data_IF_636264003593
#
_entry.id   IF_636264003593
#
_cell.length_a   1.000
_cell.length_b   1.000
_cell.length_c   1.000
_cell.angle_alpha   90.00
_cell.angle_beta   90.00
_cell.angle_gamma   90.00
#
_symmetry.space_group_name_H-M   'P 1'
#
loop_
_entity.id
_entity.type
_entity.pdbx_description
1 polymer ?
#
# COMPACT_ATOMS: atom_id res chain seq x y z
N UNK A 1 -27.42 28.86 -10.00
CA UNK A 1 -27.68 27.84 -10.27
C UNK A 1 -26.10 26.87 -11.39
N UNK A 2 -25.21 27.61 -11.96
CA UNK A 2 -24.08 26.54 -12.40
C UNK A 2 -22.89 26.27 -11.59
N UNK A 3 -22.90 26.56 -10.72
CA UNK A 3 -21.99 26.36 -9.55
C UNK A 3 -21.87 24.72 -8.81
N UNK A 4 -23.17 24.19 -8.66
CA UNK A 4 -23.66 23.09 -8.18
C UNK A 4 -23.22 21.59 -9.24
N UNK A 5 -23.32 21.57 -9.99
CA UNK A 5 -23.02 21.15 -11.38
C UNK A 5 -21.73 20.94 -11.27
N UNK A 6 -20.86 21.73 -11.32
CA UNK A 6 -19.41 21.20 -11.42
C UNK A 6 -18.99 20.99 -10.44
N UNK A 7 -19.57 21.11 -8.93
CA UNK A 7 -19.28 20.12 -7.75
C UNK A 7 -19.34 19.17 -8.15
N UNK A 8 -20.69 18.19 -8.48
CA UNK A 8 -20.69 16.81 -8.21
C UNK A 8 -20.01 16.12 -9.66
N UNK A 9 -19.79 16.66 -10.80
CA UNK A 9 -18.97 15.85 -11.34
C UNK A 9 -17.07 15.61 -11.23
N UNK A 10 -17.06 16.49 -10.11
CA UNK A 10 -15.53 16.66 -9.55
C UNK A 10 -15.87 15.67 -8.49
N UNK A 11 -16.61 15.57 -7.74
CA UNK A 11 -16.73 14.06 -6.78
C UNK A 11 -16.85 12.69 -7.01
N UNK A 12 -17.18 12.62 -8.17
CA UNK A 12 -17.43 11.33 -9.48
C UNK A 12 -16.17 10.95 -9.70
N UNK A 13 -15.12 12.26 -10.04
CA UNK A 13 -13.95 11.56 -11.32
C UNK A 13 -12.92 11.28 -9.95
N UNK A 14 -13.04 12.50 -8.43
CA UNK A 14 -12.13 11.80 -7.70
C UNK A 14 -12.32 10.45 -6.90
N UNK A 15 -13.59 9.86 -6.66
CA UNK A 15 -13.96 8.72 -6.20
C UNK A 15 -13.74 7.68 -7.23
N UNK A 16 -13.78 8.04 -8.38
CA UNK A 16 -13.65 6.69 -9.55
C UNK A 16 -12.01 6.51 -9.39
N UNK A 17 -11.18 7.86 -9.26
CA UNK A 17 -9.71 7.63 -9.64
C UNK A 17 -9.04 6.53 -8.60
N UNK A 18 -10.17 7.32 -6.97
CA UNK A 18 -9.46 6.14 -5.98
C UNK A 18 -9.65 4.71 -5.78
N UNK A 19 -11.42 4.51 -6.30
CA UNK A 19 -11.60 3.58 -6.61
C UNK A 19 -10.53 2.57 -7.56
N UNK A 20 -10.58 3.08 -8.79
CA UNK A 20 -9.56 2.42 -9.64
C UNK A 20 -8.49 2.37 -9.02
N UNK A 21 -7.47 3.36 -8.22
CA UNK A 21 -6.39 2.89 -7.60
C UNK A 21 -6.22 1.92 -6.35
N UNK A 22 -7.28 1.88 -5.45
CA UNK A 22 -7.48 0.50 -5.01
C UNK A 22 -7.35 -0.72 -5.31
N UNK A 23 -8.15 -0.89 -6.70
CA UNK A 23 -8.21 -2.16 -7.18
C UNK A 23 -6.88 -2.93 -8.20
N UNK A 24 -5.80 -1.59 -8.27
CA UNK A 24 -4.82 -1.70 -8.69
C UNK A 24 -3.83 -2.18 -7.76
N UNK A 25 -4.23 -1.71 -6.61
CA UNK A 25 -3.47 -1.73 -5.32
C UNK A 25 -3.62 -3.38 -4.54
N UNK A 26 -4.74 -3.86 -5.09
CA UNK A 26 -4.82 -4.92 -4.73
C UNK A 26 -4.72 -5.96 -5.51
N UNK A 27 -4.63 -5.75 -6.77
CA UNK A 27 -4.33 -6.70 -7.68
C UNK A 27 -2.85 -6.79 -7.91
N UNK A 28 -2.52 -5.71 -7.93
CA UNK A 28 -0.80 -5.80 -8.76
C UNK A 28 -0.39 -5.97 -8.02
N UNK A 29 1.22 -6.90 -8.38
CA UNK A 29 2.02 -7.39 -7.44
C UNK A 29 2.95 -6.30 -7.14
N UNK A 30 3.13 -6.40 -5.98
CA UNK A 30 4.18 -5.86 -4.48
C UNK A 30 5.42 -6.05 -5.55
N UNK A 31 6.17 -6.96 -5.47
CA UNK A 31 6.91 -7.94 -5.89
C UNK A 31 7.35 -9.37 -6.28
N UNK A 32 8.55 -9.69 -7.33
CA UNK A 32 8.68 -11.06 -7.54
C UNK A 32 9.81 -11.43 -6.21
N UNK A 33 9.06 -12.94 -6.01
CA UNK A 33 10.08 -13.32 -4.88
C UNK A 33 11.19 -14.88 -5.95
N UNK A 34 12.30 -15.01 -5.93
CA UNK A 34 12.71 -15.80 -6.33
C UNK A 34 13.91 -16.45 -5.44
N UNK A 35 13.16 -17.90 -5.29
CA UNK A 35 13.80 -18.96 -4.53
C UNK A 35 15.04 -19.72 -5.29
N UNK A 36 16.60 -19.82 -4.78
CA UNK A 36 17.51 -20.27 -5.21
C UNK A 36 18.13 -21.14 -4.62
N UNK A 37 18.47 -22.47 -4.99
CA UNK A 37 19.32 -23.19 -4.77
C UNK A 37 20.84 -22.46 -4.28
N UNK A 38 21.54 -22.64 -2.73
CA UNK A 38 22.45 -21.81 -2.47
C UNK A 38 23.83 -22.24 -3.05
N UNK A 39 23.45 -24.09 -2.83
CA UNK A 39 24.36 -24.75 -3.47
C UNK A 39 25.05 -24.38 -5.53
N UNK A 40 23.83 -24.94 -5.97
CA UNK A 40 24.13 -24.84 -7.21
C UNK A 40 24.05 -23.62 -8.18
N UNK A 41 23.30 -22.62 -7.44
CA UNK A 41 22.91 -21.45 -8.17
C UNK A 41 21.20 -21.29 -8.74
N UNK A 42 21.24 -22.41 -9.11
CA UNK A 42 19.75 -22.68 -9.80
C UNK A 42 18.35 -22.36 -9.27
N UNK A 43 17.37 -21.36 -9.95
CA UNK A 43 16.28 -20.75 -9.83
C UNK A 43 15.18 -22.42 -9.11
N UNK A 44 15.05 -22.25 -8.08
CA UNK A 44 14.30 -23.54 -7.76
C UNK A 44 12.34 -22.75 -7.87
N UNK A 45 12.54 -21.86 -7.58
CA UNK A 45 10.75 -21.06 -7.71
C UNK A 45 10.65 -19.72 -8.00
N UNK A 46 10.05 -19.20 -8.62
CA UNK A 46 9.46 -18.19 -8.84
C UNK A 46 8.15 -17.64 -8.68
N UNK A 47 7.85 -16.74 -7.69
CA UNK A 47 6.66 -16.30 -7.56
C UNK A 47 5.87 -14.75 -7.21
N UNK A 48 4.78 -14.12 -8.11
CA UNK A 48 4.71 -12.68 -7.80
C UNK A 48 3.68 -13.05 -6.62
N UNK A 49 4.28 -12.02 -5.47
CA UNK A 49 3.66 -11.65 -4.48
C UNK A 49 2.72 -10.22 -4.50
N UNK A 50 1.60 -10.64 -4.19
CA UNK A 50 0.44 -9.68 -4.27
C UNK A 50 -0.35 -9.59 -3.19
N UNK A 51 -1.14 -8.49 -2.93
CA UNK A 51 -1.69 -8.01 -1.95
C UNK A 51 -1.97 -9.29 -0.84
N UNK A 52 -3.00 -10.18 -1.86
CA UNK A 52 -3.81 -11.22 -1.18
C UNK A 52 -3.67 -12.84 -2.40
N UNK A 53 -2.74 -12.63 -2.82
CA UNK A 53 -2.00 -13.66 -3.39
C UNK A 53 -0.91 -13.91 -3.87
N UNK A 54 -0.25 -15.39 -3.53
CA UNK A 54 0.84 -15.51 -4.58
C UNK A 54 0.83 -16.51 -5.48
N UNK A 55 1.38 -15.58 -6.69
CA UNK A 55 0.61 -16.42 -7.54
C UNK A 55 2.41 -16.96 -8.23
N UNK A 56 2.76 -18.50 -8.52
CA UNK A 56 4.22 -19.36 -9.05
C UNK A 56 4.00 -18.79 -10.31
N UNK A 57 5.04 -18.33 -11.00
CA UNK A 57 4.88 -18.12 -11.78
C UNK A 57 6.54 -19.44 -12.71
N UNK A 58 6.01 -19.99 -13.31
CA UNK A 58 6.61 -21.94 -13.64
C UNK A 58 7.87 -21.04 -14.23
N UNK A 59 8.61 -20.65 -13.57
CA UNK A 59 10.03 -20.38 -13.91
C UNK A 59 11.10 -21.29 -12.89
N UNK A 60 11.61 -22.21 -13.34
CA UNK A 60 12.53 -22.97 -12.41
C UNK A 60 12.41 -24.65 -12.71
N UNK A 61 13.30 -25.17 -12.08
CA UNK A 61 13.79 -26.61 -12.07
C UNK A 61 13.08 -27.15 -11.30
N UNK A 62 12.10 -28.10 -11.45
CA UNK A 62 11.58 -29.26 -10.32
C UNK A 62 12.27 -29.84 -10.18
N UNK A 63 12.80 -30.29 -8.66
CA UNK A 63 13.77 -30.67 -8.01
C UNK A 63 15.05 -30.98 -8.98
N UNK A 64 15.91 -29.33 -8.48
CA UNK A 64 17.18 -29.22 -8.81
C UNK A 64 18.41 -30.75 -8.55
N UNK A 65 19.37 -31.41 -8.98
CA UNK A 65 19.85 -32.43 -8.35
C UNK A 65 20.91 -31.23 -7.60
N UNK A 66 20.72 -31.86 -6.27
CA UNK A 66 20.91 -31.35 -5.14
C UNK A 66 20.12 -31.54 -4.11
N UNK A 67 20.23 -30.75 -2.91
CA UNK A 67 19.63 -30.54 -1.56
C UNK A 67 17.71 -31.04 -1.61
N UNK A 68 17.49 -31.08 -2.90
CA UNK A 68 15.77 -31.05 -2.92
C UNK A 68 15.44 -32.21 -4.04
N UNK A 69 16.54 -33.20 -4.45
CA UNK A 69 16.17 -34.32 -5.12
C UNK A 69 15.24 -35.09 -4.71
N UNK A 70 15.03 -35.13 -3.51
CA UNK A 70 14.01 -36.19 -3.35
C UNK A 70 12.51 -36.08 -2.69
N UNK A 71 12.69 -34.32 -2.65
CA UNK A 71 11.41 -34.07 -2.21
C UNK A 71 10.31 -33.77 -3.05
N UNK A 72 9.38 -33.97 -2.34
CA UNK A 72 7.90 -34.00 -3.38
C UNK A 72 7.51 -33.03 -3.96
N UNK A 73 7.48 -32.63 -5.75
CA UNK A 73 6.85 -31.35 -6.19
C UNK A 73 5.97 -30.20 -5.69
N UNK A 74 6.37 -29.30 -5.72
CA UNK A 74 5.36 -28.34 -4.86
C UNK A 74 4.29 -28.31 -6.16
N UNK A 75 2.96 -28.40 -4.90
CA UNK A 75 1.56 -28.48 -5.91
C UNK A 75 1.74 -26.99 -6.83
N UNK A 76 1.49 -27.15 -7.82
CA UNK A 76 1.30 -26.61 -9.21
C UNK A 76 0.32 -25.57 -9.18
N UNK A 77 -0.43 -25.29 -7.69
CA UNK A 77 -2.27 -24.57 -7.98
C UNK A 77 -1.87 -23.52 -6.97
N UNK A 78 -2.15 -22.56 -6.94
CA UNK A 78 -2.40 -21.54 -6.76
C UNK A 78 -2.63 -21.45 -5.07
N UNK A 79 -1.98 -22.06 -4.22
CA UNK A 79 -1.82 -21.93 -2.61
C UNK A 79 -2.53 -20.53 -2.17
N UNK A 80 -3.66 -20.39 -1.84
CA UNK A 80 -4.35 -19.54 -1.12
C UNK A 80 -3.46 -19.77 0.74
N UNK A 81 -2.78 -19.66 0.74
CA UNK A 81 -1.68 -19.73 1.93
C UNK A 81 -2.31 -18.43 3.06
N UNK A 82 -3.14 -18.98 4.23
CA UNK A 82 -3.78 -17.92 5.19
C UNK A 82 -3.12 -17.07 6.09
N UNK A 83 -1.59 -17.91 6.04
CA UNK A 83 -0.63 -17.76 6.87
C UNK A 83 0.38 -16.31 6.07
N UNK A 84 0.14 -16.37 5.02
CA UNK A 84 1.01 -15.52 4.17
C UNK A 84 0.71 -14.14 3.95
N UNK A 85 -0.94 -14.07 4.45
CA UNK A 85 -1.50 -13.02 4.52
C UNK A 85 -1.54 -12.22 5.36
N UNK A 86 -1.57 -12.77 6.86
CA UNK A 86 -1.70 -11.99 7.97
C UNK A 86 0.17 -11.79 8.08
N UNK A 87 1.03 -12.59 7.45
CA UNK A 87 2.71 -11.61 7.42
C UNK A 87 3.10 -10.72 5.80
N UNK A 88 2.11 -10.37 5.25
CA UNK A 88 1.91 -9.60 4.18
C UNK A 88 1.16 -8.21 4.20
N UNK A 89 0.55 -8.56 5.48
CA UNK A 89 -0.42 -7.16 5.97
C UNK A 89 0.26 -5.83 6.13
N UNK A 90 1.09 -6.38 7.04
CA UNK A 90 2.24 -5.41 7.69
C UNK A 90 2.84 -4.39 6.60
N UNK A 91 3.20 -5.49 5.57
CA UNK A 91 4.46 -5.35 4.50
C UNK A 91 3.65 -4.41 3.54
N UNK A 92 1.90 -5.02 3.05
CA UNK A 92 1.38 -4.16 2.05
C UNK A 92 0.44 -3.42 2.54
N UNK A 93 0.23 -3.02 3.62
CA UNK A 93 -0.67 -1.66 4.31
C UNK A 93 0.27 -0.37 3.81
N UNK A 94 1.20 0.07 3.56
CA UNK A 94 1.67 1.22 2.95
C UNK A 94 1.05 1.57 1.56
N UNK A 95 0.65 0.55 1.05
CA UNK A 95 -0.07 0.23 -0.49
C UNK A 95 -1.53 1.11 -0.23
N UNK A 96 -2.50 0.60 0.81
CA UNK A 96 -3.58 1.41 1.06
C UNK A 96 -3.14 2.52 1.70
N UNK A 97 -2.04 3.50 2.07
CA UNK A 97 -1.90 4.51 3.12
C UNK A 97 -1.59 5.44 1.43
N UNK A 98 -0.71 4.66 0.69
CA UNK A 98 -0.79 5.38 -1.08
C UNK A 98 -1.75 5.67 -1.44
N UNK A 99 -2.93 4.87 -1.99
CA UNK A 99 -4.30 5.14 -2.11
C UNK A 99 -5.22 5.52 -1.69
N UNK A 100 -5.05 5.89 -0.33
CA UNK A 100 -5.61 7.01 0.04
C UNK A 100 -4.72 8.61 -0.23
N UNK A 101 -3.81 8.66 -0.12
CA UNK A 101 -3.15 10.08 -0.70
C UNK A 101 -3.34 10.09 -1.94
N UNK A 102 -3.50 9.13 -2.78
CA UNK A 102 -3.92 9.71 -3.93
C UNK A 102 -5.46 10.16 -4.07
N UNK A 103 -6.28 9.81 -3.20
CA UNK A 103 -7.52 10.28 -3.09
C UNK A 103 -7.59 11.71 -2.43
N UNK A 104 -6.96 11.56 -1.34
CA UNK A 104 -6.43 13.31 -1.06
C UNK A 104 -6.05 13.93 -2.33
N UNK A 105 -5.61 13.38 -2.74
CA UNK A 105 -4.56 14.41 -3.59
C UNK A 105 -5.57 14.78 -4.94
N UNK A 106 -6.72 13.95 -5.87
CA UNK A 106 -7.85 14.48 -6.13
C UNK A 106 -8.87 15.22 -5.40
N UNK A 107 -8.95 15.22 -3.99
CA UNK A 107 -9.85 15.87 -3.31
C UNK A 107 -8.81 17.23 -3.24
N UNK A 108 -7.95 17.72 -3.41
CA UNK A 108 -7.20 18.55 -3.41
C UNK A 108 -6.76 18.74 -1.98
N UNK A 109 -6.68 17.97 -1.03
CA UNK A 109 -5.97 17.94 0.22
C UNK A 109 -4.69 17.35 0.91
N UNK A 110 -4.07 17.43 -0.45
CA UNK A 110 -2.54 17.50 0.20
C UNK A 110 -2.05 17.49 -1.71
N UNK A 111 -0.42 17.24 -1.45
CA UNK A 111 0.30 18.08 -2.47
C UNK A 111 1.00 16.67 -3.25
N UNK A 112 0.85 17.20 -4.36
CA UNK A 112 1.45 16.02 -5.35
C UNK A 112 2.83 15.13 -4.99
N UNK A 113 3.65 16.18 -4.34
CA UNK A 113 5.00 16.13 -3.67
C UNK A 113 5.20 15.04 -2.28
N UNK A 114 3.74 15.10 -1.84
CA UNK A 114 4.16 14.38 -0.43
C UNK A 114 3.14 12.81 -0.97
N UNK A 115 2.21 12.91 -1.78
CA UNK A 115 1.67 11.70 -2.47
C UNK A 115 2.84 10.71 -2.93
N UNK A 116 3.75 11.44 -3.81
CA UNK A 116 5.02 11.06 -4.62
C UNK A 116 5.84 10.15 -3.22
N UNK A 117 5.94 11.07 -2.24
CA UNK A 117 6.96 10.59 -1.40
C UNK A 117 6.14 9.15 -0.61
N UNK A 118 4.98 9.66 -0.41
CA UNK A 118 4.40 7.87 0.11
C UNK A 118 4.55 7.17 -0.61
N UNK A 119 3.90 7.10 -2.09
CA UNK A 119 4.32 6.59 -3.39
C UNK A 119 5.58 5.69 -3.21
N UNK A 120 6.66 6.38 -2.95
CA UNK A 120 7.88 5.81 -2.95
C UNK A 120 8.10 4.81 -1.63
N UNK A 121 7.75 5.41 -0.49
CA UNK A 121 8.32 4.93 0.44
C UNK A 121 7.22 3.58 0.57
N UNK A 122 5.80 3.48 0.25
CA UNK A 122 5.06 2.25 -0.05
C UNK A 122 5.27 0.82 -0.80
N UNK A 123 6.97 1.22 -2.07
CA UNK A 123 6.93 0.27 -2.78
C UNK A 123 8.56 0.06 -2.14
N UNK A 124 8.89 0.96 -1.29
CA UNK A 124 10.47 1.01 -0.98
C UNK A 124 10.64 -0.22 0.26
N UNK A 125 9.50 -0.37 0.56
CA UNK A 125 9.37 -1.64 2.07
C UNK A 125 9.80 -2.69 1.82
N UNK A 126 8.83 -3.30 0.53
CA UNK A 126 9.33 -4.45 -0.08
C UNK A 126 10.80 -4.85 -0.40
N UNK A 127 11.73 -3.85 -0.75
CA UNK A 127 13.15 -4.19 -0.89
C UNK A 127 13.58 -4.25 0.35
N UNK A 128 13.69 -3.44 1.97
CA UNK A 128 13.82 -3.60 3.27
C UNK A 128 13.66 -4.62 3.88
N UNK A 129 12.16 -5.23 3.47
CA UNK A 129 12.18 -6.53 4.08
C UNK A 129 12.93 -7.93 3.32
N UNK A 130 13.05 -7.47 2.13
CA UNK A 130 14.05 -8.17 1.09
C UNK A 130 15.38 -8.51 1.86
N UNK A 131 16.06 -7.16 2.12
CA UNK A 131 17.25 -7.12 1.96
C UNK A 131 17.45 -7.70 4.13
N UNK A 132 16.70 -7.40 4.75
CA UNK A 132 16.33 -7.39 6.21
C UNK A 132 16.29 -9.29 6.19
N UNK A 133 15.46 -9.74 5.36
CA UNK A 133 15.23 -11.29 4.98
C UNK A 133 17.07 -12.25 4.67
N UNK A 134 17.62 -11.38 3.96
CA UNK A 134 18.57 -11.82 3.37
C UNK A 134 19.62 -11.95 4.19
N UNK A 135 19.60 -10.96 5.39
CA UNK A 135 20.85 -10.65 6.34
C UNK A 135 20.73 -11.70 7.56
N UNK A 136 19.06 -12.09 8.06
CA UNK A 136 18.91 -13.13 8.67
C UNK A 136 19.43 -14.24 7.77
N UNK A 137 20.16 -15.15 9.36
CA UNK A 137 20.97 -16.29 8.43
C UNK A 137 19.72 -16.97 9.01
N UNK A 138 18.49 -17.43 8.32
CA UNK A 138 17.52 -18.32 8.57
C UNK A 138 18.43 -19.68 8.18
N UNK A 139 18.37 -20.59 8.94
CA UNK A 139 18.53 -21.63 8.49
C UNK A 139 17.59 -22.72 7.16
N UNK A 140 18.40 -21.95 6.29
CA UNK A 140 17.29 -22.19 4.98
C UNK A 140 17.71 -23.26 3.80
N UNK A 141 17.62 -24.07 3.77
CA UNK A 141 17.83 -24.87 2.58
C UNK A 141 18.01 -24.17 1.24
N UNK A 142 17.18 -22.84 0.96
CA UNK A 142 17.43 -22.49 -0.15
C UNK A 142 17.31 -20.72 0.03
N UNK A 143 17.98 -19.55 -0.72
CA UNK A 143 18.23 -18.66 -0.99
C UNK A 143 17.09 -17.68 -1.79
N UNK A 144 16.76 -16.67 -0.83
CA UNK A 144 15.18 -15.82 -1.40
C UNK A 144 15.95 -14.69 -1.92
N UNK A 145 15.31 -14.17 -3.26
CA UNK A 145 15.46 -12.79 -3.67
C UNK A 145 14.27 -11.73 -3.62
N UNK A 146 14.02 -11.32 -3.28
CA UNK A 146 13.06 -9.97 -3.32
C UNK A 146 12.95 -8.75 -4.31
N UNK A 147 12.70 -9.00 -5.34
CA UNK A 147 12.98 -7.82 -6.34
C UNK A 147 11.29 -6.66 -6.28
N UNK A 148 11.32 -6.10 -5.61
CA UNK A 148 10.49 -5.06 -5.87
C UNK A 148 9.83 -4.56 -7.16
N UNK A 149 8.33 -4.81 -7.73
CA UNK A 149 7.71 -4.30 -8.84
C UNK A 149 6.71 -2.84 -8.47
N UNK A 150 7.32 -1.73 -9.04
CA UNK A 150 6.72 -0.67 -8.56
C UNK A 150 5.80 -0.08 -9.69
N UNK A 151 4.70 -1.39 -9.96
CA UNK A 151 3.57 -1.14 -10.54
C UNK A 151 2.39 -0.04 -9.95
N UNK A 152 2.12 -0.40 -8.57
CA UNK A 152 1.28 0.75 -8.41
C UNK A 152 1.57 2.05 -8.24
N UNK A 153 2.84 2.42 -7.96
CA UNK A 153 3.61 3.61 -8.08
C UNK A 153 3.14 3.86 -9.41
N UNK A 154 3.92 3.60 -10.52
CA UNK A 154 3.90 3.96 -12.00
C UNK A 154 2.19 3.82 -12.81
N UNK A 155 1.19 3.13 -12.11
CA UNK A 155 -0.06 3.46 -11.78
C UNK A 155 -0.74 4.56 -12.03
N UNK A 156 -0.24 4.97 -10.40
CA UNK A 156 -0.43 6.24 -10.31
C UNK A 156 0.39 7.37 -10.69
N UNK A 157 0.97 7.40 -11.34
CA UNK A 157 1.87 8.60 -12.44
C UNK A 157 1.33 8.89 -13.42
N UNK A 158 0.88 7.67 -13.82
CA UNK A 158 0.05 7.58 -15.04
C UNK A 158 -1.15 8.02 -14.80
N UNK A 159 -2.15 7.63 -13.89
CA UNK A 159 -3.06 8.27 -13.46
C UNK A 159 -3.10 10.10 -13.12
N UNK A 160 -2.24 10.64 -12.44
CA UNK A 160 -2.52 11.80 -12.36
C UNK A 160 -1.76 12.63 -13.61
N UNK A 161 -1.13 11.91 -14.31
CA UNK A 161 -0.65 12.23 -16.01
C UNK A 161 -2.06 12.77 -16.61
N UNK A 162 -2.50 11.42 -16.77
CA UNK A 162 -3.78 11.31 -17.90
C UNK A 162 -5.03 11.98 -16.94
N UNK A 163 -5.13 12.43 -15.70
CA UNK A 163 -6.42 13.11 -14.91
C UNK A 163 -5.65 13.72 -14.31
N UNK A 164 -5.57 15.20 -14.54
CA UNK A 164 -4.78 16.29 -13.47
C UNK A 164 -5.71 16.79 -11.94
N UNK A 165 -4.83 16.41 -11.29
CA UNK A 165 -5.48 16.40 -9.62
C UNK A 165 -6.29 17.88 -9.69
N UNK A 166 -7.10 18.42 -9.21
CA UNK A 166 -7.16 19.49 -8.12
C UNK A 166 -6.07 20.17 -7.94
N UNK A 167 -6.20 21.36 -8.27
CA UNK A 167 -5.70 22.83 -7.34
C UNK A 167 -5.62 22.80 -6.37
N UNK A 168 -4.84 22.49 -5.19
CA UNK A 168 -4.58 22.14 -3.57
C UNK A 168 -5.39 23.44 -3.64
N UNK A 169 -6.78 23.52 -2.79
CA UNK A 169 -7.67 24.46 -2.10
C UNK A 169 -6.95 24.53 -0.94
N UNK A 170 -5.98 25.40 -0.67
CA UNK A 170 -5.46 25.83 0.72
C UNK A 170 -4.81 24.95 1.81
N UNK A 171 -4.24 23.97 2.16
CA UNK A 171 -3.88 22.71 2.75
C UNK A 171 -4.81 22.63 4.41
N UNK A 172 -5.09 23.82 4.75
CA UNK A 172 -5.51 23.62 6.11
C UNK A 172 -7.03 24.23 6.48
N UNK A 173 -7.62 25.07 5.37
CA UNK A 173 -9.17 25.47 5.66
C UNK A 173 -9.90 24.87 5.41
N UNK A 174 -10.45 23.82 5.87
CA UNK A 174 -11.73 22.85 6.15
C UNK A 174 -12.09 24.02 7.28
N UNK A 175 -13.02 24.74 6.67
CA UNK A 175 -13.88 25.38 8.30
C UNK A 175 -14.70 24.85 9.36
N UNK A 176 -15.20 23.36 8.99
CA UNK A 176 -15.91 22.71 9.25
C UNK A 176 -14.89 21.64 10.24
N UNK A 177 -13.61 21.10 10.11
CA UNK A 177 -12.75 20.69 10.49
C UNK A 177 -11.28 21.00 11.78
N UNK A 178 -11.47 22.54 11.36
CA UNK A 178 -10.41 23.40 12.47
C UNK A 178 -10.95 23.65 13.95
N UNK A 179 -12.49 23.24 14.06
CA UNK A 179 -12.74 23.33 15.11
C UNK A 179 -12.48 21.76 16.13
N UNK A 180 -10.57 21.72 16.29
CA UNK A 180 -10.93 20.36 17.02
C UNK A 180 -11.55 20.02 17.75
N UNK A 181 -11.73 18.60 17.74
CA UNK A 181 -12.57 18.24 19.21
C UNK A 181 -12.50 18.51 20.45
N UNK A 182 -10.94 18.71 20.77
CA UNK A 182 -10.61 19.15 22.02
C UNK A 182 -10.71 20.36 22.28
N UNK A 183 -11.08 21.59 21.21
CA UNK A 183 -11.34 22.76 21.84
C UNK A 183 -12.82 22.89 21.91
N UNK A 184 -13.23 21.89 21.63
CA UNK A 184 -15.21 22.03 22.08
C UNK A 184 -15.28 21.68 23.46
N UNK A 185 -14.45 20.46 23.98
CA UNK A 185 -14.21 20.51 25.47
C UNK A 185 -13.99 21.49 26.48
N UNK A 186 -13.18 22.80 25.83
CA UNK A 186 -12.64 23.27 26.47
C UNK A 186 -13.58 24.52 26.58
N UNK A 187 -14.81 24.94 25.96
CA UNK A 187 -15.64 25.75 26.08
C UNK A 187 -16.40 25.26 27.19
N UNK A 188 -17.26 23.94 26.88
CA UNK A 188 -17.98 23.01 27.85
C UNK A 188 -17.35 23.50 29.67
N UNK A 189 -16.42 22.99 29.87
CA UNK A 189 -15.73 22.90 31.03
C UNK A 189 -15.25 24.46 31.62
N UNK A 190 -15.37 25.38 31.04
CA UNK A 190 -14.98 26.76 30.94
C UNK A 190 -16.83 27.40 31.46
N UNK A 191 -17.79 26.94 30.75
CA UNK A 191 -19.28 26.87 30.97
C UNK A 191 -19.43 26.52 32.64
N UNK A 192 -19.27 25.17 32.97
CA UNK A 192 -19.26 24.30 34.09
C UNK A 192 -19.00 25.51 35.39
N UNK A 193 -18.05 26.04 35.30
CA UNK A 193 -17.10 26.75 36.33
C UNK A 193 -17.92 27.81 36.51
N UNK A 194 -18.28 28.70 35.33
CA UNK A 194 -19.38 29.98 35.78
C UNK A 194 -20.53 29.72 36.45
N UNK A 195 -21.34 28.57 36.08
CA UNK A 195 -22.46 28.74 36.94
C UNK A 195 -22.01 28.13 38.33
N UNK A 196 -21.39 27.80 39.01
CA UNK A 196 -20.94 27.07 40.15
C UNK A 196 -20.57 28.81 40.73
N UNK A 197 -19.82 29.55 40.48
CA UNK A 197 -19.72 30.53 41.24
C UNK A 197 -20.90 31.48 41.09
N UNK A 198 -21.59 31.63 40.29
CA UNK A 198 -23.06 32.47 40.35
C UNK A 198 -23.51 31.84 41.37
N UNK A 199 -23.77 31.23 42.35
CA UNK A 199 -24.47 30.06 43.20
C UNK A 199 -24.13 30.68 44.09
N UNK A 200 -23.53 31.37 44.81
CA UNK A 200 -23.08 31.99 46.20
C UNK A 200 -23.11 33.17 46.27
#
# INVERSE_FOLDING_TARGET
MKNAKTSESRTLKSGAAGAIMAIIAVLAPAGLNVIFDPVTGWIIDMSLICMLWTLPIRFGINNPPGTFADVSPVPNEAIPTPFVFIGNLPVTFLRLVFVYQIYKLYQGRTTRKRTMLVGAASELQMAIIGILGAIIPVFSLSSRLFIPLPILFLAALVTIKVVPPLEVSTPWKNPEDSESWWAKSSKYEKGMLQVEKGSQ
#
